data_IF_119504710260
#
_entry.id   IF_119504710260
#
_cell.length_a   1.000
_cell.length_b   1.000
_cell.length_c   1.000
_cell.angle_alpha   90.00
_cell.angle_beta   90.00
_cell.angle_gamma   90.00
#
_symmetry.space_group_name_H-M   'P 1'
#
loop_
_entity.id
_entity.type
_entity.pdbx_description
1 polymer ?
#
# COMPACT_ATOMS: atom_id res chain seq x y z
N UNK A 1 8.94 23.79 -26.59
CA UNK A 1 9.14 24.10 -25.66
C UNK A 1 8.13 24.07 -24.24
N UNK A 2 8.50 23.34 -23.33
CA UNK A 2 6.95 23.66 -22.11
C UNK A 2 6.26 25.04 -22.19
N UNK A 3 5.55 25.27 -21.58
CA UNK A 3 5.00 26.93 -21.41
C UNK A 3 5.00 26.89 -19.32
N UNK A 4 6.20 26.78 -19.65
CA UNK A 4 6.95 27.24 -17.93
C UNK A 4 6.12 27.67 -17.04
N UNK A 5 5.76 29.17 -17.37
CA UNK A 5 4.47 29.83 -16.58
C UNK A 5 3.33 29.23 -16.30
N UNK A 6 3.25 28.33 -17.50
CA UNK A 6 2.06 27.69 -17.19
C UNK A 6 2.04 26.78 -16.22
N UNK A 7 3.45 25.91 -16.01
CA UNK A 7 3.64 24.54 -14.94
C UNK A 7 3.80 25.33 -13.60
N UNK A 8 4.63 26.88 -13.16
CA UNK A 8 4.55 27.62 -12.31
C UNK A 8 3.04 27.77 -11.59
N UNK A 9 1.94 28.03 -12.59
CA UNK A 9 0.74 28.51 -12.16
C UNK A 9 0.13 27.46 -11.82
N UNK A 10 -0.04 26.13 -12.16
CA UNK A 10 -0.47 24.91 -12.22
C UNK A 10 -0.29 24.60 -10.21
N UNK A 11 1.24 24.78 -10.02
CA UNK A 11 2.14 24.58 -9.20
C UNK A 11 1.28 25.37 -8.09
N UNK A 12 1.12 26.71 -8.13
CA UNK A 12 0.46 27.63 -7.14
C UNK A 12 -0.77 27.28 -7.01
N UNK A 13 -1.73 26.53 -7.98
CA UNK A 13 -2.69 26.62 -7.65
C UNK A 13 -2.95 25.43 -6.86
N UNK A 14 -1.69 24.76 -6.75
CA UNK A 14 -2.49 23.18 -6.34
C UNK A 14 -2.86 22.00 -6.89
N UNK A 15 -2.70 22.40 -8.24
CA UNK A 15 -2.94 21.16 -9.18
C UNK A 15 -1.51 20.12 -9.41
N UNK A 16 -0.87 19.53 -8.37
CA UNK A 16 0.42 18.74 -9.03
C UNK A 16 1.05 17.75 -9.42
N UNK A 17 -0.55 17.23 -9.72
CA UNK A 17 -1.27 16.07 -10.44
C UNK A 17 -1.00 16.26 -11.63
N UNK A 18 -1.62 17.59 -12.34
CA UNK A 18 -2.21 18.23 -13.48
C UNK A 18 -0.32 18.43 -14.23
N UNK A 19 0.16 19.27 -13.40
CA UNK A 19 1.79 19.46 -13.43
C UNK A 19 2.57 18.57 -13.53
N UNK A 20 2.65 17.38 -13.08
CA UNK A 20 3.56 16.43 -13.36
C UNK A 20 2.85 15.62 -14.53
N UNK A 21 1.68 15.91 -14.91
CA UNK A 21 1.20 15.29 -16.26
C UNK A 21 1.43 16.26 -17.78
N UNK A 22 1.57 17.17 -17.69
CA UNK A 22 1.91 17.96 -18.47
C UNK A 22 3.74 17.92 -18.38
N UNK A 23 4.32 18.20 -17.34
CA UNK A 23 5.76 17.92 -17.38
C UNK A 23 6.32 16.31 -17.98
N UNK A 24 4.97 15.25 -18.11
CA UNK A 24 5.43 14.05 -18.47
C UNK A 24 5.50 14.16 -20.13
N UNK A 25 4.57 14.93 -20.76
CA UNK A 25 3.89 15.48 -21.84
C UNK A 25 4.92 15.88 -22.64
N UNK A 26 5.76 17.39 -22.22
CA UNK A 26 6.81 17.91 -22.65
C UNK A 26 7.78 17.34 -22.30
N UNK A 27 8.43 16.50 -21.74
CA UNK A 27 9.66 15.86 -21.51
C UNK A 27 9.70 14.32 -22.09
N UNK A 28 8.71 13.73 -23.04
CA UNK A 28 8.58 12.52 -23.66
C UNK A 28 9.88 11.79 -23.27
N UNK A 29 10.86 12.26 -24.05
CA UNK A 29 12.32 11.76 -24.90
C UNK A 29 13.43 12.14 -24.50
N UNK A 30 13.21 12.90 -22.85
CA UNK A 30 14.48 13.50 -22.31
C UNK A 30 14.96 12.67 -21.35
N UNK A 31 16.13 12.91 -20.86
CA UNK A 31 16.60 12.21 -19.96
C UNK A 31 16.71 12.29 -18.52
N UNK A 32 15.79 13.71 -18.62
CA UNK A 32 14.86 14.22 -17.17
C UNK A 32 13.43 13.39 -17.03
N UNK A 33 13.08 12.47 -18.37
CA UNK A 33 11.70 12.27 -17.88
C UNK A 33 11.58 10.80 -16.58
N UNK A 34 12.70 10.28 -16.40
CA UNK A 34 12.99 9.79 -15.13
C UNK A 34 12.47 9.78 -13.70
N UNK A 35 13.41 11.64 -13.52
CA UNK A 35 12.93 12.12 -12.40
C UNK A 35 11.61 12.41 -12.27
N UNK A 36 11.43 13.25 -13.18
CA UNK A 36 9.54 13.37 -13.31
C UNK A 36 8.57 12.31 -12.88
N UNK A 37 9.07 11.14 -13.43
CA UNK A 37 7.97 9.33 -13.35
C UNK A 37 7.97 9.41 -11.38
N UNK A 38 9.51 9.77 -10.97
CA UNK A 38 10.05 9.41 -9.76
C UNK A 38 9.14 9.81 -9.14
N UNK A 39 9.10 11.59 -9.55
CA UNK A 39 8.32 12.33 -8.99
C UNK A 39 6.62 12.23 -8.28
N UNK A 40 6.05 11.55 -9.78
CA UNK A 40 5.01 11.19 -9.58
C UNK A 40 4.40 9.65 -8.84
N UNK A 41 5.08 8.60 -8.79
CA UNK A 41 5.13 7.88 -8.07
C UNK A 41 5.06 8.51 -6.64
N UNK A 42 5.97 9.37 -5.97
CA UNK A 42 6.00 9.41 -4.63
C UNK A 42 4.57 10.24 -4.56
N UNK A 43 4.21 11.16 -5.29
CA UNK A 43 2.72 11.68 -5.15
C UNK A 43 1.54 10.84 -5.38
N UNK A 44 1.76 9.74 -6.22
CA UNK A 44 0.50 9.03 -6.04
C UNK A 44 0.31 7.94 -4.98
N UNK A 45 1.55 7.50 -4.33
CA UNK A 45 1.58 6.60 -3.32
C UNK A 45 1.10 8.03 -1.60
N UNK A 46 1.75 9.08 -1.72
CA UNK A 46 1.24 9.86 -0.67
C UNK A 46 -0.63 9.92 -0.93
N UNK A 47 -0.87 10.29 -1.85
CA UNK A 47 -2.13 10.28 -2.83
C UNK A 47 -2.96 9.19 -2.11
N UNK A 48 -2.55 8.42 -2.78
CA UNK A 48 -3.21 6.78 -2.31
C UNK A 48 -3.33 6.79 -0.55
N UNK A 49 -1.97 6.65 0.13
CA UNK A 49 -2.38 6.46 1.51
C UNK A 49 -3.23 7.59 2.43
N UNK A 50 -3.52 8.89 1.43
CA UNK A 50 -4.36 9.76 2.49
C UNK A 50 -5.62 9.31 1.85
N UNK A 51 -6.07 8.92 0.71
CA UNK A 51 -7.49 8.45 0.96
C UNK A 51 -7.56 7.39 1.93
N UNK A 52 -6.77 6.07 2.00
CA UNK A 52 -7.22 4.94 2.93
C UNK A 52 -6.25 5.16 4.23
N UNK A 53 -6.82 6.69 4.59
CA UNK A 53 -6.20 7.03 5.77
C UNK A 53 -5.21 6.61 6.92
N UNK A 54 -4.25 6.26 5.80
CA UNK A 54 -2.75 5.93 6.72
C UNK A 54 -1.67 7.37 7.00
N UNK A 55 -2.17 8.25 6.34
CA UNK A 55 -1.87 9.76 6.42
C UNK A 55 -2.65 10.39 6.93
N UNK A 56 -2.04 11.68 7.64
CA UNK A 56 -2.97 12.44 7.89
C UNK A 56 -3.01 13.60 7.31
N UNK A 57 -4.05 14.65 6.88
CA UNK A 57 -3.89 16.04 6.43
C UNK A 57 -3.02 16.46 6.57
N UNK A 58 -2.04 16.83 7.28
CA UNK A 58 -1.00 17.69 7.92
C UNK A 58 -0.05 16.80 6.90
N UNK A 59 0.65 15.75 7.07
CA UNK A 59 1.27 14.87 6.38
C UNK A 59 0.97 14.43 5.24
N UNK A 60 -0.08 14.35 4.38
CA UNK A 60 -0.54 14.79 3.09
C UNK A 60 0.14 16.38 2.64
N UNK A 61 -0.47 16.95 2.64
CA UNK A 61 0.41 18.70 2.57
C UNK A 61 1.63 18.88 2.85
N UNK A 62 2.43 18.28 3.81
CA UNK A 62 3.57 18.38 3.89
C UNK A 62 4.62 17.56 2.72
N UNK A 63 3.85 16.09 2.68
CA UNK A 63 4.41 15.78 1.37
C UNK A 63 3.92 16.23 0.20
N UNK A 64 3.43 16.80 0.06
CA UNK A 64 2.62 17.96 -1.37
C UNK A 64 3.65 18.39 -1.57
N UNK A 65 3.77 19.60 -0.43
CA UNK A 65 4.84 20.94 -0.83
C UNK A 65 5.86 20.14 -0.91
N UNK A 66 6.45 19.26 -0.56
CA UNK A 66 8.38 18.85 -0.66
C UNK A 66 8.14 18.13 -2.36
N UNK A 67 6.84 17.76 -2.73
CA UNK A 67 7.43 17.22 -4.29
C UNK A 67 6.83 18.68 -5.14
N UNK A 68 6.24 19.63 -5.02
CA UNK A 68 6.19 21.15 -5.56
C UNK A 68 7.49 21.85 -5.25
N UNK A 69 8.15 21.57 -4.08
CA UNK A 69 9.74 22.17 -3.99
C UNK A 69 11.00 21.70 -4.90
N UNK A 70 10.48 20.26 -4.86
CA UNK A 70 11.59 19.30 -6.06
C UNK A 70 10.74 19.38 -7.63
N UNK A 71 9.98 19.87 -7.90
CA UNK A 71 9.20 20.18 -9.08
C UNK A 71 9.76 21.28 -9.41
N UNK A 72 9.73 22.68 -8.52
CA UNK A 72 10.48 23.97 -9.02
C UNK A 72 11.55 23.96 -8.79
N UNK A 73 12.19 23.38 -8.17
CA UNK A 73 13.99 22.99 -8.41
C UNK A 73 14.45 22.14 -9.27
N UNK A 74 13.40 21.58 -10.18
CA UNK A 74 14.11 20.53 -11.09
C UNK A 74 13.34 21.38 -12.34
N UNK A 75 12.38 22.04 -12.59
CA UNK A 75 12.22 23.34 -13.83
C UNK A 75 12.88 24.60 -13.74
N UNK A 76 13.74 24.67 -12.59
CA UNK A 76 14.68 25.80 -12.33
C UNK A 76 16.25 25.56 -12.95
N UNK A 77 16.58 23.99 -12.74
CA UNK A 77 17.63 23.36 -13.42
C UNK A 77 17.75 23.42 -14.89
N UNK A 78 16.49 22.95 -15.59
CA UNK A 78 16.47 22.53 -16.94
C UNK A 78 16.62 24.24 -17.30
N UNK A 79 15.65 25.59 -16.50
CA UNK A 79 16.19 26.66 -17.11
C UNK A 79 17.67 27.21 -17.18
N UNK A 80 18.18 26.54 -16.60
CA UNK A 80 19.61 27.21 -16.26
C UNK A 80 20.71 26.95 -16.98
N UNK A 81 20.18 25.40 -17.84
CA UNK A 81 21.23 24.96 -18.81
C UNK A 81 21.18 25.70 -20.19
N UNK A 82 20.47 26.83 -20.26
CA UNK A 82 20.57 27.78 -20.87
C UNK A 82 21.37 28.64 -20.70
N UNK A 83 22.75 29.59 -21.55
CA UNK A 83 23.27 30.22 -20.87
C UNK A 83 23.08 31.82 -20.77
N UNK A 84 22.21 32.29 -20.00
CA UNK A 84 22.07 33.70 -19.87
C UNK A 84 22.06 33.85 -18.72
N UNK A 85 23.45 34.47 -18.90
CA UNK A 85 24.24 35.67 -17.76
C UNK A 85 23.04 36.29 -16.84
N UNK A 86 22.71 35.49 -15.57
CA UNK A 86 21.56 36.51 -14.28
C UNK A 86 22.79 36.89 -13.44
N UNK A 87 23.04 38.25 -13.85
CA UNK A 87 23.36 39.39 -13.00
C UNK A 87 22.05 39.26 -11.74
N UNK A 88 22.67 38.72 -10.57
CA UNK A 88 21.99 38.75 -9.13
C UNK A 88 21.98 39.72 -8.52
N UNK A 89 21.30 40.60 -8.29
CA UNK A 89 21.06 41.81 -7.31
C UNK A 89 20.70 41.60 -5.86
N UNK A 90 22.02 41.29 -5.32
CA UNK A 90 21.99 41.11 -3.71
C UNK A 90 21.11 41.33 -3.29
N UNK A 91 20.26 40.42 -2.25
CA UNK A 91 19.55 40.21 -1.37
C UNK A 91 20.10 39.95 -0.24
N UNK A 92 21.17 41.08 0.50
CA UNK A 92 21.10 40.52 2.11
C UNK A 92 19.89 39.90 2.72
N UNK A 93 20.36 38.63 2.92
CA UNK A 93 19.50 37.78 3.95
C UNK A 93 20.36 37.58 5.44
N UNK A 94 19.60 38.22 6.68
CA UNK A 94 20.67 38.71 8.01
C UNK A 94 21.41 37.30 8.51
N UNK A 95 20.90 36.20 7.56
CA UNK A 95 21.23 34.92 8.59
C UNK A 95 22.23 33.85 8.09
N UNK A 96 23.58 34.51 8.52
CA UNK A 96 24.53 34.15 7.76
C UNK A 96 25.10 33.56 9.21
N UNK A 97 24.89 31.90 10.15
CA UNK A 97 25.48 31.47 10.52
C UNK A 97 24.72 30.20 11.21
N UNK A 98 23.84 29.68 10.36
CA UNK A 98 23.54 28.33 10.61
C UNK A 98 24.13 27.04 10.08
N UNK A 99 24.67 26.89 11.01
CA UNK A 99 25.78 25.35 10.46
C UNK A 99 24.95 24.22 9.75
N UNK A 100 24.96 23.99 8.82
CA UNK A 100 24.15 22.98 7.51
C UNK A 100 23.52 21.54 8.30
N UNK A 101 24.85 21.14 9.04
CA UNK A 101 24.82 20.09 10.17
C UNK A 101 24.29 19.47 11.33
N UNK A 102 23.90 21.03 12.00
CA UNK A 102 23.20 20.90 13.39
C UNK A 102 21.68 20.49 12.55
N UNK A 103 21.04 20.70 11.86
CA UNK A 103 19.81 20.53 11.56
C UNK A 103 19.79 18.82 11.23
N UNK A 104 20.68 18.15 11.00
CA UNK A 104 20.07 16.97 10.56
C UNK A 104 20.34 15.63 11.73
N UNK A 105 20.69 16.19 12.56
CA UNK A 105 21.30 15.60 13.70
C UNK A 105 19.82 16.06 14.86
N UNK A 106 19.22 16.98 15.11
CA UNK A 106 17.94 17.52 15.59
C UNK A 106 17.12 16.40 15.18
N UNK A 107 16.79 16.14 13.71
CA UNK A 107 15.60 15.68 13.64
C UNK A 107 15.78 13.94 13.63
N UNK A 108 17.08 13.05 13.66
CA UNK A 108 16.83 12.02 13.51
C UNK A 108 16.20 11.43 15.10
N UNK A 109 15.99 11.56 16.28
CA UNK A 109 15.04 11.63 16.88
C UNK A 109 13.63 11.65 17.32
N UNK A 110 13.38 12.67 16.65
CA UNK A 110 11.87 12.57 16.67
C UNK A 110 11.19 11.66 15.18
N UNK A 111 11.73 11.60 14.15
CA UNK A 111 11.22 10.38 13.54
C UNK A 111 11.73 8.92 14.00
N UNK A 112 13.15 8.71 14.25
CA UNK A 112 13.01 7.42 15.42
C UNK A 112 12.10 7.00 16.37
N UNK A 113 11.36 8.29 17.66
CA UNK A 113 10.44 8.14 18.09
C UNK A 113 8.75 7.89 17.68
N UNK A 114 8.90 8.40 16.56
CA UNK A 114 7.61 8.45 16.12
C UNK A 114 7.06 6.67 15.63
N UNK A 115 8.53 6.16 14.72
CA UNK A 115 8.23 4.98 14.44
C UNK A 115 8.53 3.72 15.61
N UNK A 116 8.94 3.99 16.48
CA UNK A 116 8.73 3.18 17.90
C UNK A 116 7.41 3.10 18.52
N UNK A 117 6.91 3.97 18.38
CA UNK A 117 5.78 4.29 19.28
C UNK A 117 4.58 3.64 18.32
N UNK A 118 4.53 3.58 16.80
CA UNK A 118 4.04 2.74 15.60
C UNK A 118 4.06 1.40 16.18
N UNK A 119 5.48 0.56 15.84
CA UNK A 119 5.70 -0.87 15.68
C UNK A 119 5.16 -0.98 17.41
N UNK A 120 4.97 -0.35 18.55
CA UNK A 120 4.36 -1.28 19.73
C UNK A 120 3.27 -1.30 19.31
N UNK A 121 2.33 -0.23 18.84
CA UNK A 121 0.91 -0.44 18.89
C UNK A 121 0.64 -1.51 18.21
N UNK A 122 1.29 -2.01 17.20
CA UNK A 122 0.78 -2.90 16.05
C UNK A 122 1.37 -4.44 17.15
N UNK A 123 2.26 -4.28 17.64
CA UNK A 123 2.48 -5.67 18.47
C UNK A 123 1.37 -5.75 19.61
N UNK A 124 0.91 -4.62 20.39
CA UNK A 124 0.16 -4.68 21.05
C UNK A 124 -1.28 -5.51 20.35
N UNK A 125 -1.80 -5.12 19.27
CA UNK A 125 -2.72 -4.83 18.93
C UNK A 125 -3.09 -6.92 18.51
N UNK A 126 -1.65 -7.09 17.65
CA UNK A 126 -1.31 -8.29 17.45
C UNK A 126 -1.33 -9.87 18.37
N UNK A 127 -0.71 -9.15 19.65
CA UNK A 127 -0.83 -10.06 20.63
C UNK A 127 -2.40 -10.09 21.27
N UNK A 128 -3.30 -8.95 21.73
CA UNK A 128 -4.59 -9.00 21.67
C UNK A 128 -5.21 -10.24 20.90
N UNK A 129 -5.32 -9.97 19.66
CA UNK A 129 -5.88 -10.92 18.56
C UNK A 129 -5.73 -11.87 19.14
N UNK A 130 -4.49 -12.72 19.20
CA UNK A 130 -4.25 -14.01 19.46
C UNK A 130 -4.06 -14.61 21.11
N UNK A 131 -4.37 -13.25 21.65
CA UNK A 131 -5.16 -14.16 23.32
C UNK A 131 -6.62 -14.38 22.99
N UNK A 132 -7.00 -13.29 22.22
CA UNK A 132 -8.89 -13.53 22.39
C UNK A 132 -8.70 -14.91 21.41
N UNK A 133 -7.84 -15.37 20.52
CA UNK A 133 -8.21 -16.38 19.85
C UNK A 133 -8.12 -17.61 20.53
N UNK A 134 -7.05 -17.52 21.53
CA UNK A 134 -6.70 -18.70 22.08
C UNK A 134 -8.00 -19.23 23.38
N UNK A 135 -8.69 -17.65 24.06
CA UNK A 135 -9.38 -17.93 24.70
C UNK A 135 -10.68 -18.43 24.35
N UNK A 136 -10.97 -18.34 22.49
CA UNK A 136 -11.89 -18.86 22.06
C UNK A 136 -11.52 -20.36 21.69
N UNK A 137 -10.61 -20.33 21.59
CA UNK A 137 -10.46 -22.17 21.43
C UNK A 137 -10.62 -22.84 22.70
N UNK A 138 -10.15 -22.77 23.43
CA UNK A 138 -9.94 -22.95 25.27
C UNK A 138 -11.61 -23.18 25.73
N UNK A 139 -12.34 -21.93 25.32
CA UNK A 139 -13.66 -22.05 25.66
C UNK A 139 -14.17 -23.01 24.69
N UNK A 140 -14.00 -22.95 23.86
CA UNK A 140 -14.71 -24.08 22.79
C UNK A 140 -14.60 -25.78 23.25
N UNK A 141 -13.20 -25.83 24.03
CA UNK A 141 -12.78 -26.86 23.96
C UNK A 141 -13.76 -27.65 25.48
N UNK A 142 -13.71 -26.65 26.22
CA UNK A 142 -14.49 -26.51 27.47
C UNK A 142 -15.92 -26.93 27.06
N UNK A 143 -16.41 -26.10 26.26
CA UNK A 143 -17.99 -26.17 25.71
C UNK A 143 -17.94 -28.02 25.27
N UNK A 144 -17.64 -28.46 24.79
CA UNK A 144 -17.63 -29.53 23.99
C UNK A 144 -17.28 -30.52 25.14
N UNK A 145 -16.35 -30.51 26.34
CA UNK A 145 -16.15 -31.30 26.83
C UNK A 145 -17.15 -32.09 28.09
N UNK A 146 -17.77 -30.48 28.50
CA UNK A 146 -18.78 -30.34 29.62
C UNK A 146 -19.86 -30.69 28.39
N UNK A 147 -20.53 -30.74 27.28
CA UNK A 147 -21.17 -31.03 26.35
C UNK A 147 -21.44 -32.36 26.24
N UNK A 148 -20.31 -33.26 26.05
CA UNK A 148 -20.06 -34.29 26.04
C UNK A 148 -20.34 -35.51 27.44
N UNK A 149 -19.85 -34.80 28.62
CA UNK A 149 -19.97 -35.06 29.92
C UNK A 149 -21.63 -35.08 30.23
N UNK A 150 -22.07 -33.72 29.99
CA UNK A 150 -23.97 -33.84 30.55
C UNK A 150 -24.68 -34.29 29.90
N UNK A 151 -24.52 -34.83 28.16
CA UNK A 151 -25.28 -34.94 27.27
C UNK A 151 -24.84 -36.74 27.54
N UNK A 152 -25.05 -37.09 28.38
CA UNK A 152 -25.30 -38.74 28.62
C UNK A 152 -26.52 -39.25 27.74
N UNK A 153 -26.12 -39.47 26.57
CA UNK A 153 -27.56 -40.19 25.40
C UNK A 153 -28.68 -39.35 24.75
N UNK A 154 -28.15 -39.91 23.53
CA UNK A 154 -29.06 -39.50 22.23
C UNK A 154 -29.00 -38.20 21.56
N UNK A 155 -27.72 -38.35 20.99
CA UNK A 155 -27.82 -37.28 19.26
C UNK A 155 -26.58 -37.69 18.36
N UNK A 156 -26.88 -39.08 18.14
CA UNK A 156 -26.17 -40.05 17.34
C UNK A 156 -26.18 -39.85 16.13
N UNK A 157 -26.56 -38.76 15.34
CA UNK A 157 -26.60 -38.32 14.43
C UNK A 157 -27.28 -36.73 13.70
N UNK A 158 -25.74 -36.02 14.52
CA UNK A 158 -25.65 -34.68 13.86
C UNK A 158 -24.35 -34.70 13.28
N UNK A 159 -24.02 -35.19 12.06
CA UNK A 159 -22.77 -34.91 11.57
C UNK A 159 -22.00 -34.02 11.80
N UNK A 160 -21.05 -34.07 12.67
CA UNK A 160 -19.99 -33.24 12.85
C UNK A 160 -18.82 -33.73 11.72
N UNK A 161 -19.14 -33.20 10.84
CA UNK A 161 -18.45 -32.60 10.06
C UNK A 161 -17.31 -31.69 10.92
N UNK A 162 -15.94 -31.98 10.89
CA UNK A 162 -15.60 -30.84 11.91
C UNK A 162 -15.08 -29.66 11.52
N UNK A 163 -15.62 -28.91 12.12
CA UNK A 163 -15.36 -27.27 11.76
C UNK A 163 -13.92 -26.94 11.10
N UNK A 164 -13.05 -28.34 11.11
CA UNK A 164 -11.46 -27.89 10.45
C UNK A 164 -12.04 -28.42 8.69
N UNK A 165 -12.43 -29.19 8.38
CA UNK A 165 -12.79 -29.98 7.25
C UNK A 165 -13.67 -28.18 6.38
N UNK A 166 -14.55 -27.73 7.37
CA UNK A 166 -15.28 -26.62 6.41
C UNK A 166 -14.15 -25.75 6.18
N UNK A 167 -13.78 -25.11 7.41
CA UNK A 167 -12.50 -24.19 7.06
C UNK A 167 -11.06 -24.65 6.48
N UNK A 168 -11.18 -25.81 5.81
CA UNK A 168 -9.75 -26.18 4.47
C UNK A 168 -10.96 -26.17 3.51
N UNK A 169 -12.04 -26.49 3.42
CA UNK A 169 -12.90 -26.43 2.00
C UNK A 169 -13.48 -24.87 1.64
N UNK A 170 -13.03 -24.18 2.76
CA UNK A 170 -13.46 -22.33 2.61
C UNK A 170 -12.11 -21.80 1.80
N UNK A 171 -10.89 -22.58 2.62
CA UNK A 171 -9.47 -22.23 2.14
C UNK A 171 -9.25 -22.66 0.60
N UNK A 172 -9.09 -23.18 0.20
CA UNK A 172 -9.42 -24.23 -0.95
C UNK A 172 -10.01 -23.35 -1.67
N UNK A 173 -11.57 -23.55 -1.86
CA UNK A 173 -12.47 -22.29 -2.36
C UNK A 173 -11.88 -20.83 -2.89
N UNK A 174 -11.28 -20.20 -1.73
CA UNK A 174 -10.67 -18.66 -1.44
C UNK A 174 -9.45 -19.21 -2.40
N UNK A 175 -8.56 -20.04 -2.61
CA UNK A 175 -7.23 -20.35 -3.97
C UNK A 175 -7.75 -20.79 -5.38
N UNK A 176 -8.65 -21.18 -5.58
CA UNK A 176 -9.67 -21.50 -6.43
C UNK A 176 -9.95 -20.05 -7.48
N UNK A 177 -10.92 -19.28 -6.38
CA UNK A 177 -11.27 -17.95 -7.25
C UNK A 177 -9.97 -17.17 -6.66
N UNK A 178 -8.63 -16.86 -5.87
CA UNK A 178 -7.38 -16.20 -6.42
C UNK A 178 -7.19 -17.04 -7.82
N UNK A 179 -7.02 -17.98 -8.28
CA UNK A 179 -6.67 -18.40 -9.33
C UNK A 179 -7.36 -18.46 -10.56
N UNK A 180 -8.63 -18.17 -10.38
CA UNK A 180 -9.59 -17.78 -11.55
C UNK A 180 -9.37 -16.28 -11.97
N UNK A 181 -9.00 -15.31 -11.04
CA UNK A 181 -9.10 -13.86 -11.38
C UNK A 181 -7.68 -13.62 -11.96
N UNK A 182 -6.35 -14.83 -11.38
CA UNK A 182 -4.80 -14.03 -12.14
C UNK A 182 -5.25 -14.96 -13.77
N UNK A 183 -5.93 -15.63 -13.87
CA UNK A 183 -5.92 -16.60 -15.61
C UNK A 183 -7.08 -15.35 -16.10
N UNK A 184 -7.84 -14.59 -15.71
CA UNK A 184 -8.21 -13.75 -17.06
C UNK A 184 -7.37 -12.94 -17.46
N UNK A 185 -7.08 -13.45 -18.97
CA UNK A 185 -6.57 -13.20 -20.03
C UNK A 185 -7.40 -13.52 -20.82
N UNK A 186 -8.24 -14.55 -21.37
CA UNK A 186 -9.46 -14.67 -22.05
C UNK A 186 -10.08 -16.75 -21.55
N UNK A 187 -11.33 -16.10 -22.11
CA UNK A 187 -12.15 -17.71 -21.39
C UNK A 187 -11.80 -18.79 -21.85
N UNK A 188 -11.26 -19.83 -21.59
CA UNK A 188 -11.13 -20.85 -22.00
C UNK A 188 -11.54 -21.81 -22.95
N UNK A 189 -11.65 -21.76 -24.11
CA UNK A 189 -12.58 -22.97 -25.24
C UNK A 189 -12.95 -23.87 -24.47
N UNK A 190 -13.59 -24.65 -25.38
CA UNK A 190 -14.72 -25.63 -24.51
C UNK A 190 -13.83 -27.24 -24.01
N UNK A 191 -12.72 -27.33 -24.46
CA UNK A 191 -11.70 -28.32 -24.47
C UNK A 191 -11.28 -28.44 -23.17
N UNK A 192 -10.75 -27.18 -23.17
CA UNK A 192 -10.18 -26.88 -21.52
C UNK A 192 -10.99 -26.85 -20.34
N UNK A 193 -12.04 -26.81 -20.36
CA UNK A 193 -13.27 -26.45 -19.37
C UNK A 193 -13.23 -27.90 -18.83
N UNK A 194 -13.45 -28.73 -20.17
CA UNK A 194 -13.24 -30.68 -19.70
C UNK A 194 -12.66 -31.37 -19.10
N UNK A 195 -11.21 -30.81 -19.64
CA UNK A 195 -9.93 -30.83 -19.20
C UNK A 195 -10.18 -30.50 -17.76
N UNK A 196 -9.82 -29.08 -16.94
CA UNK A 196 -10.12 -28.29 -15.80
C UNK A 196 -11.44 -29.26 -15.12
N UNK A 197 -12.59 -29.25 -15.29
CA UNK A 197 -13.31 -30.04 -14.73
C UNK A 197 -12.98 -31.42 -14.48
N UNK A 198 -12.41 -32.72 -15.25
CA UNK A 198 -12.30 -34.24 -15.06
C UNK A 198 -11.43 -34.27 -14.10
N UNK A 199 -10.15 -33.38 -14.34
CA UNK A 199 -9.11 -33.08 -13.06
C UNK A 199 -9.82 -32.60 -11.51
N UNK A 200 -10.53 -32.22 -11.77
CA UNK A 200 -11.31 -30.95 -10.20
C UNK A 200 -12.00 -32.28 -9.84
N UNK A 201 -13.04 -33.61 -10.52
CA UNK A 201 -13.56 -34.24 -10.12
C UNK A 201 -12.43 -35.35 -9.52
N UNK A 202 -12.09 -35.55 -10.08
CA UNK A 202 -10.46 -36.82 -9.92
C UNK A 202 -10.40 -36.24 -8.57
N UNK A 203 -9.73 -35.05 -8.10
CA UNK A 203 -8.96 -34.92 -7.08
C UNK A 203 -9.69 -34.66 -6.08
N UNK A 204 -11.35 -34.55 -6.33
CA UNK A 204 -12.50 -34.46 -5.14
C UNK A 204 -12.24 -36.07 -5.21
N UNK A 205 -12.93 -36.59 -6.03
CA UNK A 205 -12.75 -38.39 -5.41
C UNK A 205 -11.88 -39.06 -4.67
N UNK A 206 -10.29 -38.31 -4.74
CA UNK A 206 -9.22 -39.07 -4.48
C UNK A 206 -8.96 -38.33 -2.81
N UNK A 207 -9.52 -37.17 -2.07
CA UNK A 207 -9.63 -36.78 -1.25
C UNK A 207 -10.60 -37.49 -0.64
N UNK A 208 -11.83 -37.49 -0.82
CA UNK A 208 -13.03 -38.56 -0.26
C UNK A 208 -13.37 -39.75 0.16
N UNK A 209 -12.23 -40.99 -0.41
CA UNK A 209 -11.73 -42.10 -0.15
C UNK A 209 -10.82 -42.11 0.67
N UNK A 210 -10.57 -40.87 1.65
CA UNK A 210 -9.54 -41.54 2.87
C UNK A 210 -10.73 -40.99 4.07
#
# INVERSE_FOLDING_TARGET
MPNIQHLEDLIAEGKTEEALDALLEAFRDTEHRHEIILLKSQYAEIHSHHRIGIVTYDEFQLGRNKINHALLRFIQSIQKEVPEKISIPEIESPFSDADPLSFHKKMLPVIALKLRKSRSFYQQCMLAVIIMSLAIFVAGVYFQNTFFHFGGGALSSISLIPVWLKFKISQQLLFVEGLSHTLIGSPPSGKEAELIGSTLMTLVQKNLSL
#
